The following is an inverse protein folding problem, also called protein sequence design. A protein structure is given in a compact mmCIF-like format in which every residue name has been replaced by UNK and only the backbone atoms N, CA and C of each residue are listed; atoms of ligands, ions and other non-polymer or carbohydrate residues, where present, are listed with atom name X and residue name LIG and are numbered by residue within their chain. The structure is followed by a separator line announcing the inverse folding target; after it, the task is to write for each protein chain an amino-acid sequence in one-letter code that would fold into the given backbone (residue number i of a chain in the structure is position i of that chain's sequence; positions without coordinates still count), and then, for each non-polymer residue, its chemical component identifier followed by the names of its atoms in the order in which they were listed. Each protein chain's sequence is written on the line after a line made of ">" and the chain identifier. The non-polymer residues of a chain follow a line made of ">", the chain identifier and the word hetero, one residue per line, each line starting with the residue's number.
data_IF_978052331489
#
_entry.id   IF_978052331489
#
_cell.length_a   1.000
_cell.length_b   1.000
_cell.length_c   1.000
_cell.angle_alpha   90.00
_cell.angle_beta   90.00
_cell.angle_gamma   90.00
#
_symmetry.space_group_name_H-M   'P 1'
#
loop_
_entity.id
_entity.type
_entity.pdbx_description
1 polymer ?
#
# COMPACT_ATOMS: atom_id res chain seq x y z
N UNK A 1 26.89 2.17 2.99
CA UNK A 1 26.20 3.24 3.85
C UNK A 1 25.53 4.32 3.42
N UNK A 2 26.02 4.81 2.46
CA UNK A 2 25.20 5.98 1.21
C UNK A 2 24.17 5.36 1.03
N UNK A 3 23.81 4.32 0.30
CA UNK A 3 22.33 3.68 -0.23
C UNK A 3 21.31 3.86 0.62
N UNK A 4 21.96 2.73 1.91
CA UNK A 4 20.65 3.28 2.81
C UNK A 4 20.34 4.18 2.95
N UNK A 5 21.17 5.43 3.32
CA UNK A 5 20.87 6.58 3.53
C UNK A 5 19.90 7.20 2.28
N UNK A 6 19.97 7.05 1.12
CA UNK A 6 19.64 7.63 -0.22
C UNK A 6 17.89 7.03 -0.22
N UNK A 7 17.83 6.12 0.08
CA UNK A 7 16.63 4.95 0.25
C UNK A 7 15.90 5.51 1.56
N UNK A 8 16.09 5.78 2.43
CA UNK A 8 15.38 6.46 3.65
C UNK A 8 15.14 7.85 4.13
N UNK A 9 15.94 8.57 2.88
CA UNK A 9 15.90 10.26 2.49
C UNK A 9 14.33 9.89 1.96
N UNK A 10 14.93 9.34 0.12
CA UNK A 10 13.88 9.21 -0.42
C UNK A 10 12.43 9.11 0.03
N UNK A 11 11.83 7.78 1.15
CA UNK A 11 10.98 7.53 1.46
C UNK A 11 10.39 8.22 2.25
N UNK A 12 11.60 9.16 3.16
CA UNK A 12 10.58 10.34 4.48
C UNK A 12 10.08 11.76 3.18
N UNK A 13 10.57 11.65 1.93
CA UNK A 13 10.62 13.32 1.49
C UNK A 13 9.31 12.82 0.49
N UNK A 14 9.13 11.66 0.29
CA UNK A 14 8.13 11.44 -0.40
C UNK A 14 6.60 11.04 0.10
N UNK A 15 7.32 10.62 1.52
CA UNK A 15 5.94 10.47 2.55
C UNK A 15 5.50 11.76 3.25
N UNK A 16 6.66 12.78 3.42
CA UNK A 16 6.24 14.15 3.49
C UNK A 16 5.32 14.73 2.53
N UNK A 17 5.75 14.38 1.34
CA UNK A 17 4.84 15.21 0.05
C UNK A 17 3.34 14.79 0.35
N UNK A 18 3.44 13.13 0.38
CA UNK A 18 1.89 12.92 0.35
C UNK A 18 1.38 13.08 2.05
N UNK A 19 1.76 13.47 2.90
CA UNK A 19 1.12 14.03 3.75
C UNK A 19 0.33 15.57 3.44
N UNK A 20 1.49 16.38 3.27
CA UNK A 20 1.11 17.64 3.04
C UNK A 20 0.23 17.86 1.45
N UNK A 21 -0.03 17.32 0.65
CA UNK A 21 -0.98 17.07 -0.28
C UNK A 21 -2.18 16.16 0.06
N UNK A 22 -2.40 15.63 1.21
CA UNK A 22 -3.61 15.18 1.69
C UNK A 22 -3.97 13.90 0.97
N UNK A 23 -2.65 12.94 -0.19
CA UNK A 23 -3.41 11.82 -1.17
C UNK A 23 -4.72 10.79 -0.80
N UNK A 24 -4.08 10.58 0.81
CA UNK A 24 -4.96 9.43 1.37
C UNK A 24 -6.49 9.73 1.28
N UNK A 25 -6.99 8.76 0.81
CA UNK A 25 -8.49 9.01 0.12
C UNK A 25 -8.95 7.69 1.55
N UNK A 26 -10.14 7.98 2.08
CA UNK A 26 -10.72 6.62 3.21
C UNK A 26 -12.03 5.77 2.47
N UNK A 27 -12.26 5.04 2.05
CA UNK A 27 -13.17 4.12 1.43
C UNK A 27 -13.73 3.25 2.91
N UNK A 28 -14.55 3.73 3.26
CA UNK A 28 -15.42 2.80 3.96
C UNK A 28 -14.44 1.87 5.27
N UNK A 29 -14.62 0.94 4.97
CA UNK A 29 -13.26 -0.39 5.41
C UNK A 29 -12.19 0.12 5.13
N UNK A 30 -11.18 0.68 4.21
CA UNK A 30 -10.29 0.81 4.38
C UNK A 30 -9.55 2.12 3.92
N UNK A 31 -8.55 2.87 3.85
CA UNK A 31 -7.74 3.87 3.12
C UNK A 31 -6.78 3.41 1.97
N UNK A 32 -6.88 4.18 1.27
CA UNK A 32 -5.47 3.91 0.19
C UNK A 32 -5.34 5.20 -0.70
N UNK A 33 -3.72 4.88 -1.41
CA UNK A 33 -3.27 6.31 -1.49
C UNK A 33 -2.94 6.01 -3.24
N UNK A 34 -2.77 6.05 -4.41
CA UNK A 34 -2.99 6.34 -5.93
C UNK A 34 -1.40 7.52 -6.18
N UNK A 35 -0.15 6.25 -5.94
CA UNK A 35 1.09 7.50 -6.04
C UNK A 35 1.16 7.14 -7.55
N UNK A 36 1.88 8.79 -8.30
CA UNK A 36 1.85 8.43 -9.78
C UNK A 36 3.57 8.92 -9.20
N UNK A 37 4.61 8.45 -9.34
CA UNK A 37 6.47 8.42 -8.79
C UNK A 37 6.75 9.21 -10.55
N UNK A 38 7.73 10.04 -10.04
CA UNK A 38 8.48 10.28 -11.05
C UNK A 38 9.44 9.27 -11.48
N UNK A 39 10.35 9.85 -12.15
CA UNK A 39 11.25 8.70 -13.29
C UNK A 39 12.44 8.49 -11.52
N UNK A 40 12.68 9.30 -11.06
CA UNK A 40 13.75 9.69 -9.97
C UNK A 40 13.27 8.82 -9.33
N UNK A 41 11.98 8.39 -8.58
CA UNK A 41 11.09 8.34 -7.29
C UNK A 41 11.35 6.99 -7.87
N UNK A 42 10.64 6.41 -9.40
CA UNK A 42 10.43 5.23 -9.26
C UNK A 42 11.81 4.36 -9.49
N UNK A 43 12.79 4.79 -10.02
CA UNK A 43 14.19 4.31 -9.71
C UNK A 43 15.05 3.84 -8.15
N UNK A 44 13.78 4.68 -7.25
CA UNK A 44 14.72 4.74 -5.89
C UNK A 44 13.27 3.61 -4.55
N UNK A 45 11.97 4.17 -4.98
CA UNK A 45 11.04 3.41 -4.40
C UNK A 45 10.36 2.49 -5.41
N UNK A 46 10.42 2.33 -6.78
CA UNK A 46 9.79 1.07 -7.76
C UNK A 46 10.05 0.07 -7.20
N UNK A 47 10.71 -0.63 -6.26
CA UNK A 47 11.08 -1.88 -5.47
C UNK A 47 10.06 -2.32 -4.43
N UNK A 48 9.06 -3.54 -4.28
CA UNK A 48 7.83 -3.53 -3.27
C UNK A 48 8.30 -3.19 -1.71
N UNK A 49 9.75 -3.94 -1.36
CA UNK A 49 10.03 -3.68 -0.32
C UNK A 49 10.35 -2.40 0.41
N UNK A 50 10.94 -1.30 -0.78
CA UNK A 50 10.53 0.30 0.08
C UNK A 50 9.19 0.59 -0.01
N UNK A 51 7.82 0.29 -1.14
CA UNK A 51 6.80 0.77 -0.61
C UNK A 51 6.19 0.42 0.49
N UNK A 52 6.43 -1.21 0.75
CA UNK A 52 5.86 -1.67 2.32
C UNK A 52 6.26 -0.43 3.56
N UNK A 53 7.47 -0.17 3.22
CA UNK A 53 8.45 0.63 4.58
C UNK A 53 7.47 2.01 4.24
N UNK A 54 7.63 2.85 2.67
CA UNK A 54 6.74 3.95 3.07
C UNK A 54 5.39 3.94 3.36
N UNK A 55 4.54 2.91 3.40
CA UNK A 55 3.33 2.34 3.62
C UNK A 55 3.07 2.49 5.20
N UNK A 56 4.00 1.72 5.75
CA UNK A 56 4.28 1.53 6.90
C UNK A 56 4.83 2.37 7.39
N UNK A 57 6.14 3.76 7.14
CA UNK A 57 6.31 5.13 7.51
C UNK A 57 4.57 5.43 7.71
N UNK A 58 4.05 6.17 6.76
CA UNK A 58 3.04 6.76 6.28
C UNK A 58 1.96 6.28 7.93
N UNK A 59 1.31 4.82 7.86
CA UNK A 59 0.19 4.18 8.93
C UNK A 59 0.66 5.05 9.94
N UNK A 60 2.44 4.80 10.46
CA UNK A 60 3.44 4.61 12.35
C UNK A 60 2.78 6.63 12.31
N UNK A 61 3.43 7.18 11.14
CA UNK A 61 3.06 8.80 11.64
C UNK A 61 1.54 9.37 12.11
N UNK A 62 0.76 8.56 11.18
CA UNK A 62 -0.74 8.91 11.80
C UNK A 62 -0.95 8.57 12.67
N UNK A 63 -0.73 7.03 13.10
CA UNK A 63 -0.55 6.64 14.48
C UNK A 63 -0.25 7.38 15.94
N UNK A 64 0.92 7.93 15.61
CA UNK A 64 1.72 8.61 16.41
C UNK A 64 0.81 9.79 16.69
N UNK A 65 -0.06 10.68 15.59
CA UNK A 65 -0.64 11.68 15.61
C UNK A 65 -1.92 11.44 16.20
N UNK A 66 -2.48 9.85 16.64
CA UNK A 66 -3.68 9.73 17.10
C UNK A 66 -4.93 9.15 16.31
N UNK A 67 -5.12 9.63 14.86
CA UNK A 67 -5.68 9.58 13.93
C UNK A 67 -5.82 7.80 13.61
N UNK A 68 -5.06 6.89 13.25
CA UNK A 68 -5.70 5.83 12.75
C UNK A 68 -5.80 4.66 14.14
N UNK A 69 -5.91 4.89 15.40
CA UNK A 69 -5.82 4.09 16.94
C UNK A 69 -7.13 3.84 16.75
N UNK A 70 -7.68 2.75 17.63
CA UNK A 70 -8.62 1.94 18.10
C UNK A 70 -9.59 1.62 16.53
N UNK A 71 -10.98 2.29 16.98
CA UNK A 71 -11.30 2.24 16.09
C UNK A 71 -11.45 3.19 14.89
N UNK A 72 -10.65 3.54 14.46
CA UNK A 72 -10.11 4.49 13.31
C UNK A 72 -9.16 3.45 12.50
N UNK A 73 -8.28 2.70 13.47
CA UNK A 73 -7.43 1.74 12.59
C UNK A 73 -8.19 0.96 11.49
N UNK A 74 -7.44 1.17 10.40
CA UNK A 74 -8.29 0.92 9.17
C UNK A 74 -6.95 0.51 8.18
N UNK A 75 -7.00 -0.53 7.33
CA UNK A 75 -6.35 -1.06 6.98
C UNK A 75 -5.66 0.22 5.58
N UNK A 76 -4.43 -0.05 5.48
CA UNK A 76 -4.14 1.23 4.29
C UNK A 76 -3.38 0.31 2.88
N UNK A 77 -3.81 0.74 1.98
CA UNK A 77 -3.04 0.58 0.58
C UNK A 77 -2.21 1.34 0.21
N UNK A 78 -1.18 1.35 -0.33
CA UNK A 78 -0.77 1.94 -1.56
C UNK A 78 -0.54 1.53 -2.54
N UNK A 79 -1.02 2.23 -3.87
CA UNK A 79 -1.10 1.91 -5.34
C UNK A 79 -0.13 2.94 -5.71
N UNK A 80 1.35 2.42 -6.35
CA UNK A 80 2.22 2.99 -6.97
C UNK A 80 1.98 2.83 -8.76
N UNK A 81 2.12 4.09 -9.61
CA UNK A 81 2.35 3.31 -10.92
C UNK A 81 4.07 3.32 -11.28
N UNK A 82 3.87 2.11 -11.59
CA UNK A 82 5.63 2.22 -12.44
C UNK A 82 5.24 1.93 -13.90
N UNK A 83 6.14 3.59 -14.28
CA UNK A 83 5.80 3.85 -15.69
C UNK A 83 6.94 2.85 -16.55
N UNK A 84 8.00 2.46 -16.11
CA UNK A 84 8.92 1.61 -16.54
C UNK A 84 8.24 -0.08 -17.35
N UNK A 85 7.49 -0.04 -16.43
CA UNK A 85 6.74 -1.48 -16.87
C UNK A 85 5.30 -1.53 -17.26
N UNK A 86 4.87 -0.03 -16.94
CA UNK A 86 3.60 0.00 -17.37
C UNK A 86 2.41 -0.78 -16.27
N UNK A 87 2.58 -1.05 -15.12
CA UNK A 87 2.12 -1.53 -14.53
C UNK A 87 1.94 -0.89 -12.87
N UNK A 88 0.77 -1.17 -12.25
CA UNK A 88 0.08 -0.28 -10.88
C UNK A 88 1.19 -1.37 -10.12
N UNK A 89 2.05 -1.22 -8.65
CA UNK A 89 2.24 -2.01 -7.73
C UNK A 89 1.65 -1.63 -6.72
N UNK A 90 0.94 -2.68 -6.08
CA UNK A 90 -0.24 -2.40 -4.85
C UNK A 90 0.32 -3.25 -4.01
N UNK A 91 0.62 -2.37 -2.56
CA UNK A 91 1.19 -2.79 -1.25
C UNK A 91 0.10 -2.51 -0.22
N UNK A 92 -0.22 -3.71 0.59
CA UNK A 92 -1.34 -3.71 1.50
C UNK A 92 -0.53 -3.57 2.86
N UNK A 93 -1.01 -2.95 3.88
CA UNK A 93 -0.10 -2.80 5.27
C UNK A 93 -1.59 -2.95 6.31
N UNK A 94 -1.69 -3.97 6.82
CA UNK A 94 -2.44 -4.13 8.58
C UNK A 94 -1.71 -3.09 9.57
N UNK A 95 -3.64 -2.40 9.75
CA UNK A 95 -3.15 -1.34 10.54
C UNK A 95 -3.52 -2.29 12.17
N UNK A 96 -2.98 -3.04 12.98
CA UNK A 96 -3.10 -4.18 14.12
C UNK A 96 -3.80 -2.80 15.79
N UNK A 97 -4.50 -2.80 16.31
CA UNK A 97 -4.65 -1.78 17.21
C UNK A 97 -4.01 -1.97 18.14
N UNK A 98 -3.28 -3.09 18.39
CA UNK A 98 -1.95 -3.10 19.56
C UNK A 98 -0.78 -3.81 18.85
N UNK A 99 0.50 -3.55 19.05
CA UNK A 99 1.67 -4.19 18.59
C UNK A 99 1.42 -5.67 19.34
N UNK A 100 1.34 -6.33 18.60
CA UNK A 100 1.01 -7.78 18.75
C UNK A 100 -0.37 -8.59 19.16
N UNK A 101 -1.23 -7.85 18.28
CA UNK A 101 -2.61 -8.56 18.07
C UNK A 101 -2.30 -9.55 17.01
N UNK A 102 -2.68 -11.09 17.17
CA UNK A 102 -2.80 -11.61 15.59
C UNK A 102 -4.12 -11.00 15.49
N UNK A 103 -4.18 -10.57 14.02
CA UNK A 103 -5.50 -9.62 13.39
C UNK A 103 -5.22 -11.04 12.49
N UNK A 104 -6.66 -12.24 12.33
CA UNK A 104 -6.26 -12.73 10.81
C UNK A 104 -6.18 -12.13 9.69
N UNK A 105 -5.45 -12.34 8.69
CA UNK A 105 -4.94 -11.68 8.17
C UNK A 105 -6.14 -11.50 6.73
N UNK A 106 -7.19 -10.61 6.96
CA UNK A 106 -8.38 -10.76 6.65
C UNK A 106 -7.83 -9.84 4.90
N UNK A 107 -6.92 -8.61 5.38
CA UNK A 107 -6.48 -8.56 3.83
C UNK A 107 -5.62 -9.17 2.82
N UNK A 108 -4.59 -9.96 3.47
CA UNK A 108 -3.68 -11.11 2.45
C UNK A 108 -4.99 -11.62 1.65
N UNK A 109 -5.87 -12.27 2.60
CA UNK A 109 -6.71 -13.51 1.70
C UNK A 109 -7.89 -12.61 0.61
N UNK A 110 -8.26 -11.08 1.33
CA UNK A 110 -9.04 -10.35 0.90
C UNK A 110 -8.18 -9.62 -1.13
N UNK A 111 -7.19 -9.87 -0.84
CA UNK A 111 -5.42 -9.44 -1.99
C UNK A 111 -5.83 -10.28 -2.55
N UNK A 112 -5.90 -11.99 -1.86
CA UNK A 112 -6.08 -13.17 -3.11
C UNK A 112 -7.18 -13.86 -3.67
N UNK A 113 -8.37 -13.11 -3.43
CA UNK A 113 -9.57 -12.95 -3.84
C UNK A 113 -9.80 -12.17 -5.21
N UNK A 114 -9.63 -10.90 -4.88
CA UNK A 114 -9.77 -9.98 -5.72
C UNK A 114 -8.44 -10.07 -6.82
N UNK A 115 -7.49 -11.06 -6.45
CA UNK A 115 -6.27 -11.01 -7.80
C UNK A 115 -6.71 -12.27 -8.66
N UNK A 116 -7.94 -13.17 -7.49
CA UNK A 116 -7.90 -14.51 -8.44
C UNK A 116 -9.86 -13.95 -9.41
N UNK A 117 -10.25 -13.05 -9.13
CA UNK A 117 -11.04 -12.01 -10.19
C UNK A 117 -10.66 -11.43 -11.25
N UNK A 118 -9.62 -10.17 -11.12
CA UNK A 118 -8.98 -9.53 -12.07
C UNK A 118 -7.96 -9.96 -13.05
N UNK A 119 -7.67 -11.27 -12.90
CA UNK A 119 -6.81 -12.38 -13.36
C UNK A 119 -5.51 -12.32 -13.24
N UNK A 120 -5.14 -11.02 -12.39
CA UNK A 120 -3.61 -10.47 -12.18
C UNK A 120 -2.74 -11.39 -12.34
N UNK A 121 -1.43 -10.90 -12.94
CA UNK A 121 -0.19 -12.12 -12.24
C UNK A 121 0.10 -11.73 -10.56
N UNK A 122 -0.09 -12.39 -9.74
CA UNK A 122 0.19 -11.85 -8.56
C UNK A 122 1.55 -12.21 -8.37
N UNK A 123 2.56 -12.05 -8.67
CA UNK A 123 4.06 -12.48 -8.06
C UNK A 123 3.81 -12.10 -6.51
N UNK A 124 3.80 -13.51 -5.89
CA UNK A 124 4.37 -13.93 -4.69
C UNK A 124 5.30 -13.74 -3.92
N UNK A 125 6.49 -12.79 -3.68
CA UNK A 125 7.27 -12.90 -3.28
C UNK A 125 6.81 -13.45 -1.80
N UNK A 126 6.89 -14.90 -1.75
CA UNK A 126 6.74 -15.79 -0.48
C UNK A 126 6.80 -15.20 0.78
N UNK A 127 6.68 -14.06 1.43
CA UNK A 127 6.68 -13.28 2.70
C UNK A 127 5.60 -12.43 3.33
N UNK A 128 5.08 -11.44 1.92
CA UNK A 128 3.69 -10.45 2.09
C UNK A 128 3.00 -10.89 0.99
N UNK A 129 1.79 -11.70 1.59
CA UNK A 129 0.72 -11.68 0.89
C UNK A 129 -0.02 -10.63 0.55
N UNK A 130 0.28 -9.88 0.82
CA UNK A 130 -0.35 -8.35 0.77
C UNK A 130 0.14 -7.14 -0.49
N UNK A 131 0.84 -7.80 -1.08
CA UNK A 131 2.12 -6.80 -2.25
C UNK A 131 1.42 -7.69 -3.59
N UNK A 132 1.13 -6.75 -4.82
CA UNK A 132 0.51 -7.29 -6.20
C UNK A 132 0.77 -6.41 -7.30
N UNK A 133 0.76 -7.23 -8.19
CA UNK A 133 1.18 -6.50 -9.39
C UNK A 133 0.21 -6.20 -10.31
N UNK A 134 -0.60 -5.01 -11.09
CA UNK A 134 -1.73 -4.81 -11.51
C UNK A 134 -1.40 -4.05 -12.68
N UNK A 135 -2.11 -4.19 -14.00
CA UNK A 135 -1.85 -3.88 -15.16
C UNK A 135 -3.04 -2.48 -14.88
N UNK A 136 -3.02 -1.79 -15.69
CA UNK A 136 -3.43 -0.38 -16.00
C UNK A 136 -5.21 -0.58 -15.58
N UNK A 137 -5.31 -1.38 -16.90
CA UNK A 137 -6.73 -1.24 -16.89
C UNK A 137 -7.60 -2.16 -15.92
N UNK A 138 -6.88 -2.85 -15.09
CA UNK A 138 -7.11 -3.83 -13.59
C UNK A 138 -7.89 -3.21 -12.90
N UNK A 139 -6.78 -1.76 -11.84
CA UNK A 139 -6.89 -1.14 -10.97
C UNK A 139 -8.29 -0.76 -10.65
N UNK A 140 -9.18 -0.49 -11.55
CA UNK A 140 -10.57 0.00 -10.74
C UNK A 140 -11.06 -1.14 -10.44
N UNK A 141 -11.20 -2.49 -11.33
CA UNK A 141 -11.89 -3.31 -10.95
C UNK A 141 -11.10 -3.55 -9.59
N UNK A 142 -9.98 -3.85 -9.38
CA UNK A 142 -9.41 -4.26 -8.27
C UNK A 142 -9.93 -3.81 -7.14
N UNK A 143 -10.19 -2.32 -6.79
CA UNK A 143 -10.69 -1.63 -5.85
C UNK A 143 -11.64 -2.21 -5.48
N UNK A 144 -12.42 -2.04 -6.48
CA UNK A 144 -14.11 -2.42 -6.64
C UNK A 144 -14.17 -3.94 -5.78
N UNK A 145 -13.41 -5.17 -6.52
CA UNK A 145 -13.38 -6.50 -6.00
C UNK A 145 -13.20 -6.38 -4.43
N UNK A 146 -11.63 -5.44 -4.23
CA UNK A 146 -11.10 -5.39 -2.97
C UNK A 146 -12.30 -4.69 -1.75
N UNK A 147 -13.11 -3.38 -2.30
CA UNK A 147 -14.19 -3.01 -1.37
C UNK A 147 -15.48 -3.93 -1.16
N UNK A 148 -16.10 -4.41 -2.11
CA UNK A 148 -16.93 -5.56 -1.89
C UNK A 148 -15.82 -6.83 -0.80
N UNK A 149 -15.07 -7.61 -0.97
CA UNK A 149 -14.84 -8.45 -0.56
C UNK A 149 -14.99 -8.23 1.52
N UNK A 150 -14.26 -6.80 1.46
CA UNK A 150 -14.31 -6.49 2.52
C UNK A 150 -15.38 -5.83 3.33
N UNK A 151 -16.75 -5.38 2.41
CA UNK A 151 -18.11 -5.38 2.70
C UNK A 151 -18.30 -6.85 3.26
N UNK A 152 -18.30 -7.80 2.72
CA UNK A 152 -19.00 -9.23 3.02
C UNK A 152 -18.67 -10.04 4.41
#
# INVERSE_FOLDING_TARGET
>A
MAMAMQLQQAVVTLGVSILDRKLIVRVKHFRFVCLRLSEEEEHLCGHPSTLSRLALFLVDVHREQGKWIGKHAAPFVLIAHIKARNVYLVVGVTCPERAGDIHRNTLGTAFALAAAETGAASTYDGFETTVMELHMDDINVFVEQLHNVMDA
#
